data_IF_661241873106
#
_entry.id   IF_661241873106
#
_cell.length_a   1.000
_cell.length_b   1.000
_cell.length_c   1.000
_cell.angle_alpha   90.00
_cell.angle_beta   90.00
_cell.angle_gamma   90.00
#
_symmetry.space_group_name_H-M   'P 1'
#
loop_
_entity.id
_entity.type
_entity.pdbx_description
1 polymer ?
#
# COMPACT_ATOMS: atom_id res chain seq x y z
N UNK A 1 -6.75 -8.41 27.49
CA UNK A 1 -7.41 -9.30 26.67
C UNK A 1 -7.64 -10.95 26.65
N UNK A 2 -8.29 -11.30 26.64
CA UNK A 2 -9.17 -12.65 27.50
C UNK A 2 -9.61 -13.67 26.43
N UNK A 3 -8.85 -13.15 25.21
CA UNK A 3 -9.64 -13.61 23.67
C UNK A 3 -9.62 -14.74 23.08
N UNK A 4 -8.40 -14.92 23.79
CA UNK A 4 -8.04 -16.79 23.44
C UNK A 4 -8.63 -18.41 23.93
N UNK A 5 -8.96 -17.82 25.25
CA UNK A 5 -9.42 -19.16 26.06
C UNK A 5 -10.77 -19.80 26.00
N UNK A 6 -11.42 -18.63 25.73
CA UNK A 6 -13.44 -19.09 25.69
C UNK A 6 -13.46 -20.56 24.91
N UNK A 7 -13.09 -20.29 24.22
CA UNK A 7 -13.35 -21.11 23.11
C UNK A 7 -12.79 -22.67 23.18
N UNK A 8 -11.66 -22.30 23.79
CA UNK A 8 -10.91 -23.79 24.40
C UNK A 8 -11.54 -24.59 25.64
N UNK A 9 -11.99 -23.94 26.48
CA UNK A 9 -12.91 -23.92 27.63
C UNK A 9 -14.83 -24.37 27.18
N UNK A 10 -15.43 -24.26 26.14
CA UNK A 10 -16.52 -24.20 25.44
C UNK A 10 -15.84 -25.70 25.11
N UNK A 11 -15.19 -26.11 24.45
CA UNK A 11 -14.88 -27.40 23.85
C UNK A 11 -14.45 -28.37 24.83
N UNK A 12 -13.72 -27.79 25.98
CA UNK A 12 -13.59 -28.60 27.12
C UNK A 12 -14.90 -29.18 27.65
N UNK A 13 -15.68 -27.79 28.00
CA UNK A 13 -16.98 -28.41 28.50
C UNK A 13 -17.56 -29.23 27.39
N UNK A 14 -17.90 -29.20 26.55
CA UNK A 14 -18.64 -30.00 25.37
C UNK A 14 -18.16 -31.48 25.93
N UNK A 15 -16.70 -31.47 25.52
CA UNK A 15 -16.21 -32.83 25.74
C UNK A 15 -16.64 -33.72 27.14
N UNK A 16 -16.99 -32.66 28.32
CA UNK A 16 -16.58 -32.91 29.62
C UNK A 16 -18.32 -33.56 29.66
N UNK A 17 -19.34 -33.00 28.09
CA UNK A 17 -20.84 -33.27 28.82
C UNK A 17 -21.26 -34.92 27.64
N UNK A 18 -19.79 -35.37 27.15
CA UNK A 18 -19.78 -36.39 26.13
C UNK A 18 -20.56 -35.36 24.35
N UNK A 19 -20.45 -34.82 24.36
CA UNK A 19 -20.32 -34.51 22.52
C UNK A 19 -19.33 -34.62 22.33
N UNK A 20 -19.71 -35.34 21.19
CA UNK A 20 -18.76 -35.88 20.05
C UNK A 20 -17.80 -34.86 19.47
N UNK A 21 -17.12 -35.42 19.32
CA UNK A 21 -16.22 -34.69 18.87
C UNK A 21 -16.13 -34.71 16.96
N UNK A 22 -16.74 -34.75 16.28
CA UNK A 22 -17.61 -34.61 15.14
C UNK A 22 -18.35 -33.36 15.12
N UNK A 23 -19.28 -33.44 15.99
CA UNK A 23 -20.03 -32.76 16.43
C UNK A 23 -19.20 -31.08 16.66
N UNK A 24 -18.48 -31.22 17.35
CA UNK A 24 -17.34 -30.09 17.89
C UNK A 24 -16.62 -29.93 16.94
N UNK A 25 -16.92 -30.18 15.68
CA UNK A 25 -15.96 -30.45 14.40
C UNK A 25 -16.92 -29.02 13.88
N UNK A 26 -18.28 -29.31 13.44
CA UNK A 26 -19.12 -28.81 12.31
C UNK A 26 -19.67 -27.79 13.09
N UNK A 27 -19.68 -27.62 14.33
CA UNK A 27 -19.99 -26.85 14.80
C UNK A 27 -19.30 -25.00 15.03
N UNK A 28 -18.21 -25.67 15.11
CA UNK A 28 -16.81 -24.44 15.12
C UNK A 28 -16.40 -24.36 13.13
N UNK A 29 -17.06 -25.30 12.59
CA UNK A 29 -16.31 -24.73 11.53
C UNK A 29 -17.70 -24.04 11.01
N UNK A 30 -19.07 -24.56 11.37
CA UNK A 30 -20.16 -23.45 10.84
C UNK A 30 -19.67 -22.49 11.53
N UNK A 31 -19.43 -21.86 12.71
CA UNK A 31 -19.20 -20.83 13.40
C UNK A 31 -18.38 -20.04 12.64
N UNK A 32 -17.23 -20.67 12.20
CA UNK A 32 -16.11 -19.69 11.69
C UNK A 32 -16.40 -19.27 10.16
N UNK A 33 -17.42 -19.96 9.53
CA UNK A 33 -17.90 -19.91 8.20
C UNK A 33 -19.00 -18.25 8.30
N UNK A 34 -19.44 -18.57 9.06
CA UNK A 34 -20.87 -17.73 9.91
C UNK A 34 -19.77 -16.46 10.00
N UNK A 35 -18.75 -16.43 11.11
CA UNK A 35 -17.81 -15.80 11.49
C UNK A 35 -17.33 -15.06 9.92
N UNK A 36 -16.46 -15.56 9.75
CA UNK A 36 -16.16 -14.96 8.35
C UNK A 36 -17.20 -14.52 7.42
N UNK A 37 -18.30 -14.90 7.42
CA UNK A 37 -19.22 -14.05 6.37
C UNK A 37 -19.75 -12.90 6.69
N UNK A 38 -19.88 -13.00 7.83
CA UNK A 38 -20.09 -11.65 8.79
C UNK A 38 -18.78 -10.56 9.04
N UNK A 39 -17.60 -10.75 8.93
CA UNK A 39 -16.48 -10.28 8.69
C UNK A 39 -16.28 -9.52 6.99
N UNK A 40 -16.67 -10.03 6.63
CA UNK A 40 -16.68 -9.86 5.09
C UNK A 40 -17.86 -8.92 4.64
N UNK A 41 -19.00 -9.56 4.90
CA UNK A 41 -20.02 -8.40 5.31
C UNK A 41 -19.96 -6.80 6.10
N UNK A 42 -19.41 -6.81 6.94
CA UNK A 42 -19.07 -5.61 7.64
C UNK A 42 -17.65 -5.17 6.68
N UNK A 43 -17.11 -5.45 6.02
CA UNK A 43 -16.23 -4.58 4.76
C UNK A 43 -16.62 -4.30 3.33
N UNK A 44 -17.92 -4.84 3.57
CA UNK A 44 -19.27 -4.68 2.30
C UNK A 44 -18.50 -5.43 1.27
N UNK A 45 -17.70 -6.68 1.31
CA UNK A 45 -17.38 -7.21 0.62
C UNK A 45 -17.88 -8.93 0.39
N UNK A 46 -19.46 -8.80 0.36
CA UNK A 46 -20.39 -9.78 0.66
C UNK A 46 -21.24 -9.77 -0.77
N UNK A 47 -21.07 -9.16 -1.83
CA UNK A 47 -21.56 -9.65 -2.80
C UNK A 47 -20.51 -10.51 -3.65
N UNK A 48 -20.94 -10.91 -5.03
CA UNK A 48 -20.59 -11.88 -5.71
C UNK A 48 -18.91 -11.62 -6.59
N UNK A 49 -19.33 -10.03 -6.34
CA UNK A 49 -18.39 -9.27 -7.02
C UNK A 49 -17.15 -8.71 -6.48
N UNK A 50 -17.21 -8.99 -4.72
CA UNK A 50 -16.07 -8.25 -4.10
C UNK A 50 -14.56 -8.79 -4.83
N UNK A 51 -15.08 -10.14 -4.88
CA UNK A 51 -13.52 -10.68 -4.92
C UNK A 51 -12.72 -10.49 -5.99
N UNK A 52 -13.24 -9.99 -7.12
CA UNK A 52 -13.01 -9.38 -8.94
C UNK A 52 -12.49 -7.76 -8.10
N UNK A 53 -13.50 -6.84 -7.42
CA UNK A 53 -13.21 -5.41 -7.36
C UNK A 53 -11.65 -5.47 -6.17
N UNK A 54 -11.71 -5.90 -5.21
CA UNK A 54 -10.48 -5.84 -4.68
C UNK A 54 -9.25 -6.63 -5.47
N UNK A 55 -9.61 -7.69 -6.33
CA UNK A 55 -8.12 -7.57 -7.02
C UNK A 55 -8.05 -6.38 -8.47
N UNK A 56 -9.05 -5.72 -8.85
CA UNK A 56 -9.24 -5.16 -9.52
C UNK A 56 -8.52 -3.31 -8.88
N UNK A 57 -9.12 -3.13 -7.62
CA UNK A 57 -8.33 -2.40 -7.10
C UNK A 57 -6.71 -2.50 -6.79
N UNK A 58 -5.95 -3.75 -6.47
CA UNK A 58 -5.36 -4.12 -5.93
C UNK A 58 -4.62 -3.88 -7.65
N UNK A 59 -4.57 -4.38 -8.70
CA UNK A 59 -4.12 -3.79 -10.18
C UNK A 59 -3.98 -2.69 -10.22
N UNK A 60 -4.95 -1.42 -9.74
CA UNK A 60 -5.33 -0.33 -10.28
C UNK A 60 -4.18 0.72 -9.16
N UNK A 61 -3.74 0.12 -7.56
CA UNK A 61 -3.15 0.52 -6.89
C UNK A 61 -1.94 0.27 -7.37
N UNK A 62 -1.05 -0.85 -8.20
CA UNK A 62 0.18 -1.45 -8.50
C UNK A 62 0.41 -0.62 -9.54
N UNK A 63 -0.57 -0.42 -10.64
CA UNK A 63 -0.14 0.87 -11.30
C UNK A 63 0.26 2.34 -11.41
N UNK A 64 -0.52 3.06 -10.44
CA UNK A 64 -0.31 3.75 -9.92
C UNK A 64 0.96 4.01 -9.35
N UNK A 65 1.29 3.32 -8.08
CA UNK A 65 2.58 3.26 -7.79
C UNK A 65 3.45 2.95 -8.31
N UNK A 66 3.79 2.58 -9.63
CA UNK A 66 4.51 2.23 -10.78
C UNK A 66 4.86 3.36 -11.34
N UNK A 67 3.32 4.17 -12.00
CA UNK A 67 3.39 5.18 -12.28
C UNK A 67 4.16 6.59 -11.82
N UNK A 68 3.78 6.44 -10.50
CA UNK A 68 4.55 7.62 -9.53
C UNK A 68 6.03 7.19 -9.32
N UNK A 69 6.67 6.20 -9.48
CA UNK A 69 7.45 5.94 -9.99
C UNK A 69 8.51 6.58 -10.78
N UNK A 70 8.06 6.13 -12.00
CA UNK A 70 8.28 6.70 -13.48
C UNK A 70 8.10 8.56 -13.34
N UNK A 71 6.47 8.71 -12.98
CA UNK A 71 6.87 10.43 -12.63
C UNK A 71 8.21 11.12 -11.82
N UNK A 72 8.41 10.76 -10.54
CA UNK A 72 9.65 10.99 -9.77
C UNK A 72 10.72 10.96 -10.68
N UNK A 73 11.26 10.00 -10.84
CA UNK A 73 12.16 9.71 -12.16
C UNK A 73 12.47 10.93 -13.30
N UNK A 74 10.99 11.20 -14.01
CA UNK A 74 11.15 12.12 -14.94
C UNK A 74 11.94 13.56 -14.48
N UNK A 75 10.33 13.62 -13.49
CA UNK A 75 10.97 14.71 -12.32
C UNK A 75 12.69 15.05 -11.80
N UNK A 76 12.95 14.09 -11.48
CA UNK A 76 14.57 13.98 -11.16
C UNK A 76 15.39 14.67 -12.08
N UNK A 77 15.03 13.51 -13.43
CA UNK A 77 16.34 13.95 -14.44
C UNK A 77 15.97 15.77 -14.64
N UNK A 78 14.62 16.08 -15.28
CA UNK A 78 14.19 17.52 -15.63
C UNK A 78 14.76 18.19 -14.71
N UNK A 79 14.74 18.41 -13.12
CA UNK A 79 15.80 19.23 -12.37
C UNK A 79 16.80 19.27 -12.42
N UNK A 80 17.37 17.91 -13.01
CA UNK A 80 19.13 18.02 -13.17
C UNK A 80 19.37 18.79 -14.53
N UNK A 81 18.46 18.24 -15.35
CA UNK A 81 18.67 19.22 -16.17
C UNK A 81 18.93 20.70 -16.39
N UNK A 82 17.59 21.29 -15.97
CA UNK A 82 17.59 22.43 -15.61
C UNK A 82 18.64 23.01 -14.79
N UNK A 83 18.88 22.33 -13.65
CA UNK A 83 20.22 22.51 -12.61
C UNK A 83 21.40 23.11 -13.59
N UNK A 84 21.87 21.39 -14.61
CA UNK A 84 23.15 21.41 -15.19
C UNK A 84 22.96 22.92 -16.40
N UNK A 85 22.24 23.24 -16.92
CA UNK A 85 21.67 24.37 -17.88
C UNK A 85 21.99 25.50 -17.33
N UNK A 86 21.35 26.11 -15.87
CA UNK A 86 21.07 26.74 -14.86
C UNK A 86 22.57 27.22 -14.64
N UNK A 87 23.98 26.13 -14.65
CA UNK A 87 25.23 26.37 -14.25
C UNK A 87 26.11 26.96 -15.34
N UNK A 88 25.38 26.43 -16.51
CA UNK A 88 26.47 26.35 -17.35
C UNK A 88 26.24 28.00 -17.95
N UNK A 89 24.74 28.10 -17.82
CA UNK A 89 24.41 29.51 -18.05
C UNK A 89 24.82 30.95 -17.14
N UNK A 90 24.93 30.83 -15.55
CA UNK A 90 25.98 31.38 -14.33
C UNK A 90 27.18 31.60 -15.13
N UNK A 91 27.59 30.14 -15.30
CA UNK A 91 29.20 30.90 -15.41
C UNK A 91 29.54 31.54 -16.74
N UNK A 92 28.87 31.66 -18.03
CA UNK A 92 28.40 32.19 -19.48
C UNK A 92 28.53 33.72 -18.94
N UNK A 93 27.67 33.92 -18.19
CA UNK A 93 27.14 35.53 -16.92
C UNK A 93 28.82 35.91 -16.79
N UNK A 94 29.17 34.81 -15.77
CA UNK A 94 30.33 35.67 -15.21
C UNK A 94 31.64 35.47 -15.75
N UNK A 95 31.79 35.06 -17.04
CA UNK A 95 32.79 35.21 -17.64
C UNK A 95 32.86 36.52 -18.50
N UNK A 96 31.58 36.79 -19.05
CA UNK A 96 31.15 37.98 -19.72
C UNK A 96 31.10 39.55 -18.95
N UNK A 97 30.67 39.20 -17.78
CA UNK A 97 30.79 40.36 -16.69
C UNK A 97 32.71 40.92 -16.11
N UNK A 98 32.96 39.79 -16.04
CA UNK A 98 34.69 39.72 -16.11
C UNK A 98 35.44 40.46 -16.97
N UNK A 99 34.78 39.85 -18.09
CA UNK A 99 35.56 40.47 -19.67
C UNK A 99 35.10 41.76 -19.85
N UNK A 100 33.87 42.13 -19.14
CA UNK A 100 33.56 44.06 -19.64
C UNK A 100 33.97 44.47 -18.45
N UNK A 101 34.37 44.33 -17.19
CA UNK A 101 35.28 45.35 -16.47
C UNK A 101 36.51 45.33 -16.90
N UNK A 102 37.33 44.37 -17.55
CA UNK A 102 38.63 44.02 -18.09
C UNK A 102 38.68 45.54 -19.43
N UNK A 103 37.50 45.41 -19.69
CA UNK A 103 37.43 46.47 -21.24
C UNK A 103 37.32 47.74 -20.79
N UNK A 104 36.22 47.92 -19.55
CA UNK A 104 36.37 49.65 -19.31
C UNK A 104 37.31 50.25 -17.95
N UNK A 105 38.40 48.93 -17.70
CA UNK A 105 39.28 49.09 -17.10
C UNK A 105 40.41 50.21 -17.54
N UNK A 106 40.68 49.96 -18.82
CA UNK A 106 42.32 49.75 -19.41
C UNK A 106 41.62 51.58 -20.01
#
# INVERSE_FOLDING_TARGET
>A
MRIGSGLFQAVRQAKTQGVSDENIYLLIAQASEEGAVRALAQLGLSDENAGSDITELRALLDSWRDSKKLARQTVVRWIMRLFLSALILGLAVKFKLIQLGQTFGN
#
